data_IF_336460877328
#
_entry.id   IF_336460877328
#
_cell.length_a   1.000
_cell.length_b   1.000
_cell.length_c   1.000
_cell.angle_alpha   90.00
_cell.angle_beta   90.00
_cell.angle_gamma   90.00
#
_symmetry.space_group_name_H-M   'P 1'
#
loop_
_entity.id
_entity.type
_entity.pdbx_description
1 polymer ?
#
# COMPACT_ATOMS: atom_id res chain seq x y z
N UNK A 1 34.80 9.40 -19.72
CA UNK A 1 34.78 7.90 -19.19
C UNK A 1 34.78 8.17 -17.82
N UNK A 2 34.95 9.39 -16.72
CA UNK A 2 34.58 9.75 -15.43
C UNK A 2 32.94 9.33 -15.62
N UNK A 3 32.07 10.02 -16.05
CA UNK A 3 30.73 9.73 -16.28
C UNK A 3 30.39 8.08 -15.99
N UNK A 4 30.85 6.92 -17.10
CA UNK A 4 30.63 5.82 -16.73
C UNK A 4 31.10 5.37 -15.37
N UNK A 5 31.93 5.51 -14.60
CA UNK A 5 32.55 5.52 -13.37
C UNK A 5 31.29 5.58 -11.94
N UNK A 6 31.10 6.93 -12.29
CA UNK A 6 30.25 7.20 -11.52
C UNK A 6 28.65 6.47 -11.33
N UNK A 7 28.22 6.21 -12.71
CA UNK A 7 27.30 5.67 -13.31
C UNK A 7 27.30 4.24 -12.91
N UNK A 8 28.48 3.40 -12.93
CA UNK A 8 28.68 2.23 -12.49
C UNK A 8 28.38 2.00 -10.75
N UNK A 9 29.20 3.21 -10.06
CA UNK A 9 29.18 3.03 -8.65
C UNK A 9 27.95 3.38 -8.22
N UNK A 10 26.73 4.01 -9.28
CA UNK A 10 25.35 4.35 -8.40
C UNK A 10 24.75 2.98 -8.67
N UNK A 11 24.68 2.48 -10.02
CA UNK A 11 24.22 1.12 -10.12
C UNK A 11 24.33 0.32 -8.78
N UNK A 12 25.61 0.08 -8.27
CA UNK A 12 26.03 -0.77 -6.92
C UNK A 12 25.59 -0.33 -5.90
N UNK A 13 25.92 0.86 -5.60
CA UNK A 13 25.06 1.81 -4.32
C UNK A 13 23.92 1.49 -4.18
N UNK A 14 23.05 1.44 -5.68
CA UNK A 14 21.75 1.66 -5.44
C UNK A 14 21.06 0.09 -4.95
N UNK A 15 21.75 -0.79 -5.93
CA UNK A 15 21.31 -2.32 -5.37
C UNK A 15 21.69 -2.32 -3.86
N UNK A 16 22.81 -2.63 -3.33
CA UNK A 16 23.34 -2.67 -1.94
C UNK A 16 21.74 -1.73 -1.18
N UNK A 17 21.62 -0.84 -1.30
CA UNK A 17 20.32 -0.21 -0.90
C UNK A 17 19.20 -0.99 -0.64
N UNK A 18 18.54 -1.40 -1.90
CA UNK A 18 17.46 -2.34 -2.47
C UNK A 18 17.45 -3.09 -1.41
N UNK A 19 18.53 -3.82 -1.18
CA UNK A 19 18.64 -5.09 -0.27
C UNK A 19 18.65 -4.68 0.99
N UNK A 20 19.11 -3.65 1.75
CA UNK A 20 19.22 -3.52 2.50
C UNK A 20 17.40 -3.41 3.21
N UNK A 21 16.54 -2.19 2.48
CA UNK A 21 15.00 -2.10 2.72
C UNK A 21 14.43 -3.32 2.90
N UNK A 22 14.80 -3.84 1.42
CA UNK A 22 14.10 -5.37 1.74
C UNK A 22 13.80 -6.82 2.91
N UNK A 23 15.15 -6.44 3.18
CA UNK A 23 15.21 -7.39 4.18
C UNK A 23 14.80 -6.65 5.52
N UNK A 24 14.67 -5.51 5.88
CA UNK A 24 14.21 -5.20 6.93
C UNK A 24 12.40 -4.68 6.81
N UNK A 25 12.27 -4.05 5.26
CA UNK A 25 10.74 -4.24 4.97
C UNK A 25 9.95 -5.47 5.18
N UNK A 26 10.85 -6.63 4.69
CA UNK A 26 10.46 -7.95 4.79
C UNK A 26 10.39 -8.93 6.47
N UNK A 27 11.41 -8.19 7.19
CA UNK A 27 11.06 -8.66 8.67
C UNK A 27 9.88 -7.57 9.05
N UNK A 28 9.57 -6.91 9.14
CA UNK A 28 8.67 -6.95 9.75
C UNK A 28 7.13 -7.06 9.14
N UNK A 29 7.20 -7.37 8.16
CA UNK A 29 6.12 -8.06 6.65
C UNK A 29 5.68 -9.65 7.40
N UNK A 30 7.08 -10.38 7.39
CA UNK A 30 6.96 -11.96 8.20
C UNK A 30 6.29 -11.89 9.68
N UNK A 31 7.16 -11.05 10.70
CA UNK A 31 7.32 -11.03 11.69
C UNK A 31 5.72 -10.72 12.50
N UNK A 32 5.21 -9.48 11.60
CA UNK A 32 3.72 -8.76 11.66
C UNK A 32 2.53 -9.47 11.61
N UNK A 33 2.91 -9.50 10.05
CA UNK A 33 1.52 -9.98 9.42
C UNK A 33 1.45 -12.00 9.55
N UNK A 34 2.95 -12.52 9.52
CA UNK A 34 2.53 -14.03 9.18
C UNK A 34 3.14 -14.52 10.49
N UNK A 35 3.44 -14.19 11.64
CA UNK A 35 4.00 -15.05 12.45
C UNK A 35 5.07 -15.84 12.23
N UNK A 36 5.56 -15.73 11.51
CA UNK A 36 6.96 -16.97 10.61
C UNK A 36 8.37 -16.32 10.92
N UNK A 37 8.95 -16.85 11.96
CA UNK A 37 10.59 -17.09 12.36
C UNK A 37 11.41 -17.63 11.65
N UNK A 38 11.53 -16.55 10.43
CA UNK A 38 12.91 -17.08 9.28
C UNK A 38 13.74 -16.56 9.82
N UNK A 39 14.93 -17.61 9.93
CA UNK A 39 16.18 -16.57 9.32
C UNK A 39 16.43 -15.86 9.11
N UNK A 40 17.58 -14.57 9.24
CA UNK A 40 17.82 -13.95 8.23
C UNK A 40 18.48 -13.84 7.08
N UNK A 41 19.38 -14.68 7.20
CA UNK A 41 20.24 -15.58 5.80
C UNK A 41 19.31 -16.28 5.08
N UNK A 42 18.29 -17.36 5.25
CA UNK A 42 17.68 -17.87 4.50
C UNK A 42 16.76 -16.80 3.74
N UNK A 43 15.80 -15.53 4.24
CA UNK A 43 15.37 -14.67 3.73
C UNK A 43 15.74 -14.22 2.54
N UNK A 44 16.97 -13.35 3.09
CA UNK A 44 17.75 -13.02 1.76
C UNK A 44 17.86 -13.88 0.50
N UNK A 45 18.65 -15.40 0.77
CA UNK A 45 18.56 -15.93 -0.10
C UNK A 45 17.61 -16.26 -1.02
N UNK A 46 16.11 -16.89 -0.68
CA UNK A 46 15.25 -16.89 -0.59
C UNK A 46 14.71 -15.68 -1.82
N UNK A 47 14.31 -14.50 -1.02
CA UNK A 47 14.04 -13.44 -2.15
C UNK A 47 14.97 -12.88 -3.19
N UNK A 48 16.41 -13.22 -3.02
CA UNK A 48 17.22 -12.71 -3.96
C UNK A 48 17.28 -14.05 -5.19
N UNK A 49 16.80 -15.26 -4.76
CA UNK A 49 17.01 -16.02 -5.62
C UNK A 49 15.61 -16.02 -6.48
N UNK A 50 14.49 -15.89 -5.65
CA UNK A 50 13.11 -15.62 -6.56
C UNK A 50 13.75 -14.46 -7.34
N UNK A 51 13.66 -13.29 -7.59
CA UNK A 51 14.18 -11.97 -8.17
C UNK A 51 15.44 -12.46 -9.45
N UNK A 52 16.75 -13.28 -8.83
CA UNK A 52 17.20 -13.16 -9.94
C UNK A 52 17.21 -14.50 -11.27
N UNK A 53 16.40 -15.35 -10.52
CA UNK A 53 15.84 -16.45 -11.23
C UNK A 53 15.35 -16.67 -12.82
N UNK A 54 13.93 -15.17 -12.73
CA UNK A 54 13.56 -15.04 -14.00
C UNK A 54 14.24 -14.28 -14.88
N UNK A 55 15.45 -13.24 -14.37
CA UNK A 55 16.29 -12.51 -15.15
C UNK A 55 17.45 -13.28 -15.89
N UNK A 56 17.91 -14.44 -14.80
CA UNK A 56 19.04 -15.49 -15.83
C UNK A 56 17.73 -16.34 -16.32
N UNK A 57 16.85 -16.63 -16.42
CA UNK A 57 16.11 -17.31 -17.32
C UNK A 57 15.70 -16.71 -18.47
N UNK A 58 15.52 -15.79 -18.55
CA UNK A 58 15.56 -14.48 -19.68
C UNK A 58 17.29 -14.62 -20.09
N UNK A 59 17.80 -14.31 -19.78
CA UNK A 59 19.53 -14.08 -20.42
C UNK A 59 19.96 -15.34 -21.03
N UNK A 60 19.43 -16.33 -20.32
CA UNK A 60 19.63 -17.97 -20.69
C UNK A 60 19.10 -18.48 -22.21
N UNK A 61 17.72 -17.76 -22.12
CA UNK A 61 16.88 -18.25 -23.52
C UNK A 61 16.09 -16.89 -24.24
N UNK A 62 16.40 -15.79 -23.38
CA UNK A 62 15.30 -14.71 -24.29
C UNK A 62 16.37 -13.70 -25.18
N UNK A 63 15.67 -13.28 -25.99
CA UNK A 63 16.12 -12.28 -26.30
C UNK A 63 15.63 -10.88 -26.28
N UNK A 64 16.61 -9.54 -26.39
CA UNK A 64 16.66 -8.14 -25.72
C UNK A 64 15.80 -7.83 -25.63
N UNK A 65 14.62 -8.02 -26.44
CA UNK A 65 13.14 -7.63 -26.47
C UNK A 65 12.38 -8.32 -25.33
N UNK A 66 12.75 -9.22 -24.71
CA UNK A 66 11.88 -9.87 -23.59
C UNK A 66 11.92 -9.24 -21.77
N UNK A 67 13.35 -9.02 -21.97
CA UNK A 67 13.91 -7.89 -20.74
C UNK A 67 13.26 -6.35 -20.88
N UNK A 68 12.85 -5.54 -21.73
CA UNK A 68 11.99 -4.43 -21.82
C UNK A 68 10.73 -4.62 -21.13
N UNK A 69 9.85 -5.73 -21.95
CA UNK A 69 8.77 -6.48 -21.26
C UNK A 69 8.91 -6.78 -19.90
N UNK A 70 9.55 -7.45 -19.33
CA UNK A 70 10.11 -7.91 -18.38
C UNK A 70 9.56 -6.58 -16.93
N UNK A 71 10.79 -5.39 -16.95
CA UNK A 71 10.74 -4.19 -16.62
C UNK A 71 9.30 -3.89 -16.45
N UNK A 72 8.79 -3.39 -17.90
CA UNK A 72 7.22 -2.94 -18.15
C UNK A 72 6.38 -3.95 -17.14
N UNK A 73 6.38 -5.14 -16.89
CA UNK A 73 5.46 -5.76 -16.18
C UNK A 73 5.93 -5.66 -14.81
N UNK A 74 7.17 -5.50 -14.38
CA UNK A 74 7.40 -5.23 -12.45
C UNK A 74 7.07 -3.91 -12.46
N UNK A 75 7.14 -2.92 -13.77
CA UNK A 75 6.27 -1.66 -13.31
C UNK A 75 4.88 -1.41 -12.96
N UNK A 76 4.59 -2.43 -13.67
CA UNK A 76 2.73 -2.66 -14.02
C UNK A 76 2.48 -3.01 -12.32
N UNK A 77 3.50 -4.36 -11.93
CA UNK A 77 3.27 -4.83 -10.26
C UNK A 77 3.37 -4.26 -9.60
N UNK A 78 4.26 -3.33 -9.77
CA UNK A 78 4.78 -2.34 -8.10
C UNK A 78 3.47 -1.08 -8.55
N UNK A 79 2.97 -0.68 -9.43
CA UNK A 79 1.80 0.29 -9.40
C UNK A 79 0.70 -0.12 -8.99
N UNK A 80 0.27 -1.67 -9.34
CA UNK A 80 -0.85 -2.41 -8.89
C UNK A 80 -0.51 -2.66 -6.97
N UNK A 81 0.17 -2.48 -5.72
CA UNK A 81 0.65 -2.75 -4.88
C UNK A 81 0.63 -1.57 -4.24
N UNK A 82 0.70 -0.21 -5.03
CA UNK A 82 0.64 1.09 -4.00
C UNK A 82 -0.70 1.17 -3.55
N UNK A 83 -1.42 1.26 -3.96
CA UNK A 83 -2.90 2.02 -3.12
C UNK A 83 -2.81 0.81 -2.06
N UNK A 84 -2.96 -0.19 -2.19
CA UNK A 84 -2.99 -1.59 -0.53
C UNK A 84 -1.70 -0.76 0.34
N UNK A 85 -0.49 -0.89 0.11
CA UNK A 85 0.12 0.06 0.57
C UNK A 85 0.05 1.61 2.02
N UNK A 86 -0.39 2.36 0.82
CA UNK A 86 -0.98 3.76 0.76
C UNK A 86 -1.78 3.97 1.49
N UNK A 87 -3.18 3.17 1.37
CA UNK A 87 -4.72 3.44 2.05
C UNK A 87 -4.53 3.31 3.98
N UNK A 88 -4.09 2.03 4.24
CA UNK A 88 -3.99 1.81 4.95
C UNK A 88 -3.17 2.82 6.11
N UNK A 89 -1.79 3.06 5.60
CA UNK A 89 -0.86 3.88 6.10
C UNK A 89 -1.40 5.08 6.24
N UNK A 90 -2.48 5.12 5.38
CA UNK A 90 -2.72 7.01 5.94
C UNK A 90 -4.13 6.76 6.92
N UNK A 91 -4.87 6.06 6.97
CA UNK A 91 -5.75 5.56 7.56
C UNK A 91 -5.09 5.37 9.03
N UNK A 92 -3.83 4.89 9.45
CA UNK A 92 -3.26 4.79 10.69
C UNK A 92 -2.66 5.74 11.13
N UNK A 93 -2.24 6.56 9.90
CA UNK A 93 -1.96 8.47 10.42
C UNK A 93 -2.53 9.54 10.74
N UNK A 94 -3.89 9.19 10.02
CA UNK A 94 -5.01 10.07 10.33
C UNK A 94 -5.93 10.05 11.57
N UNK A 95 -5.87 8.59 11.95
CA UNK A 95 -6.71 8.08 13.37
C UNK A 95 -5.79 9.20 14.44
N UNK A 96 -7.58 9.60 15.12
CA UNK A 96 -6.67 9.78 16.55
C UNK A 96 -6.41 8.66 17.35
N UNK A 97 -7.25 8.03 17.52
CA UNK A 97 -6.98 6.88 18.32
C UNK A 97 -5.59 6.22 18.32
N UNK A 98 -4.74 6.01 17.44
CA UNK A 98 -3.55 5.34 17.14
C UNK A 98 -2.23 6.63 16.92
N UNK A 99 -2.34 8.16 17.04
CA UNK A 99 -1.44 9.42 17.04
C UNK A 99 -1.85 10.13 18.16
N UNK A 100 -2.37 9.79 19.05
CA UNK A 100 -2.80 10.75 20.07
C UNK A 100 -2.78 12.55 19.89
N UNK A 101 -2.09 13.06 20.64
CA UNK A 101 -1.64 14.37 20.97
C UNK A 101 -1.29 15.01 19.37
N UNK A 102 -0.10 14.46 18.41
CA UNK A 102 0.30 14.07 17.49
C UNK A 102 -0.34 14.34 16.29
N UNK A 103 -1.65 14.67 16.83
CA UNK A 103 -2.78 14.34 15.29
C UNK A 103 -2.27 15.46 14.44
N UNK A 104 -2.37 14.50 12.88
CA UNK A 104 -2.05 15.18 11.50
C UNK A 104 -3.11 16.01 11.42
N UNK A 105 -2.74 17.48 11.03
CA UNK A 105 -4.01 18.90 10.84
C UNK A 105 -4.54 18.48 9.71
N UNK A 106 -5.76 19.72 9.56
CA UNK A 106 -6.45 19.29 8.45
C UNK A 106 -5.54 19.73 6.85
N UNK A 107 -4.84 20.16 6.96
CA UNK A 107 -3.79 20.52 5.87
C UNK A 107 -3.27 19.21 5.59
N UNK A 108 -2.13 18.28 6.55
CA UNK A 108 -1.79 17.52 5.86
C UNK A 108 -2.83 16.19 5.40
N UNK A 109 -4.10 16.11 5.69
CA UNK A 109 -5.11 15.31 5.80
C UNK A 109 -5.83 15.48 4.13
N UNK A 110 -6.02 16.80 3.64
CA UNK A 110 -6.71 17.27 2.58
C UNK A 110 -5.55 16.72 1.10
N UNK A 111 -3.99 17.19 1.96
CA UNK A 111 -2.67 16.82 0.75
C UNK A 111 -2.75 14.95 1.11
N UNK A 112 -2.88 14.83 1.59
CA UNK A 112 -2.98 12.94 1.95
C UNK A 112 -3.91 12.70 0.70
N UNK A 113 -4.85 12.90 1.14
CA UNK A 113 -6.50 12.68 0.27
C UNK A 113 -6.09 13.06 -1.59
N UNK A 114 -6.05 14.12 -1.28
CA UNK A 114 -5.69 14.55 -2.79
C UNK A 114 -4.24 13.53 -3.28
N UNK A 115 -3.26 13.19 -2.64
CA UNK A 115 -2.23 12.81 -3.06
C UNK A 115 -2.61 11.09 -3.19
N UNK A 116 -3.63 10.22 -2.34
CA UNK A 116 -4.38 9.32 -2.84
C UNK A 116 -5.15 8.90 -4.26
N UNK A 117 -5.85 10.23 -3.82
CA UNK A 117 -6.74 10.38 -5.52
C UNK A 117 -6.20 10.36 -6.66
N UNK A 118 -5.14 11.17 -6.59
CA UNK A 118 -3.82 11.02 -7.84
C UNK A 118 -3.55 9.94 -8.05
N UNK A 119 -2.97 9.50 -7.29
CA UNK A 119 -1.91 7.99 -7.15
C UNK A 119 -2.75 7.04 -7.76
N UNK A 120 -4.63 6.55 -7.03
CA UNK A 120 -5.41 6.17 -7.66
C UNK A 120 -5.48 6.17 -8.79
N UNK A 121 -5.81 7.75 -9.65
CA UNK A 121 -6.09 7.74 -11.23
C UNK A 121 -4.65 7.55 -11.96
N UNK A 122 -3.71 7.38 -11.39
CA UNK A 122 -2.69 7.14 -12.37
C UNK A 122 -2.60 5.86 -12.59
N UNK A 123 -2.92 4.96 -11.45
CA UNK A 123 -2.88 3.54 -11.15
C UNK A 123 -3.57 2.96 -12.66
N UNK A 124 -4.87 3.36 -12.07
CA UNK A 124 -5.97 3.56 -13.17
C UNK A 124 -5.71 3.17 -14.29
N UNK A 125 -4.87 4.39 -15.06
CA UNK A 125 -4.84 4.59 -16.13
C UNK A 125 -3.75 3.83 -16.91
N UNK A 126 -2.74 3.65 -15.89
CA UNK A 126 -1.25 2.70 -16.06
C UNK A 126 -1.84 1.14 -16.70
N UNK A 127 -3.06 0.78 -15.58
CA UNK A 127 -3.24 -0.32 -15.83
C UNK A 127 -4.18 -0.56 -17.28
N UNK A 128 -5.35 0.22 -17.08
CA UNK A 128 -6.31 0.44 -18.60
C UNK A 128 -4.99 0.71 -19.83
N UNK A 129 -4.41 1.03 -19.66
CA UNK A 129 -2.48 0.79 -20.30
C UNK A 129 -1.94 -0.14 -21.00
N UNK A 130 -1.72 -0.69 -20.21
CA UNK A 130 -1.23 -2.29 -19.98
C UNK A 130 -1.77 -3.33 -20.35
N UNK A 131 -3.06 -3.29 -19.84
CA UNK A 131 -4.10 -4.08 -20.31
C UNK A 131 -4.43 -4.28 -21.92
N UNK A 132 -4.20 -2.98 -22.89
CA UNK A 132 -4.59 -2.89 -24.60
C UNK A 132 -3.63 -2.98 -24.75
N UNK A 133 -2.14 -3.03 -24.56
CA UNK A 133 -0.93 -2.98 -25.41
C UNK A 133 -0.51 -4.38 -25.00
N UNK A 134 -0.62 -5.16 -23.73
CA UNK A 134 0.19 -6.33 -23.78
C UNK A 134 -0.79 -7.89 -23.41
N UNK A 135 -1.86 -7.70 -23.99
CA UNK A 135 -2.71 -8.96 -24.60
C UNK A 135 -3.17 -9.36 -25.81
N UNK A 136 -2.85 -10.68 -25.79
CA UNK A 136 -3.30 -11.46 -27.40
C UNK A 136 -4.47 -11.24 -27.65
N UNK A 137 -5.30 -10.50 -28.52
CA UNK A 137 -6.93 -10.77 -29.47
C UNK A 137 -7.32 -12.17 -28.89
N UNK A 138 -7.32 -12.80 -28.10
CA UNK A 138 -7.93 -13.90 -27.10
C UNK A 138 -9.51 -13.51 -26.38
N UNK A 139 -10.73 -13.43 -27.00
CA UNK A 139 -11.47 -12.72 -25.95
C UNK A 139 -11.60 -13.23 -24.40
N UNK A 140 -11.25 -15.06 -24.24
CA UNK A 140 -10.97 -15.48 -23.12
C UNK A 140 -10.52 -14.74 -22.21
N UNK A 141 -9.13 -13.88 -22.79
CA UNK A 141 -8.09 -13.62 -21.71
C UNK A 141 -8.46 -12.29 -21.16
N UNK A 142 -9.09 -11.12 -22.33
CA UNK A 142 -9.61 -10.53 -22.02
C UNK A 142 -10.96 -10.42 -20.86
N UNK A 143 -11.68 -11.38 -20.69
CA UNK A 143 -12.72 -11.92 -19.91
C UNK A 143 -12.05 -11.93 -18.57
N UNK A 144 -11.50 -12.93 -18.71
CA UNK A 144 -10.33 -13.20 -16.85
C UNK A 144 -9.71 -11.66 -16.77
N UNK A 145 -9.32 -10.97 -17.21
CA UNK A 145 -8.74 -9.75 -17.06
C UNK A 145 -9.46 -8.50 -16.67
N UNK A 146 -10.67 -8.52 -17.63
CA UNK A 146 -11.33 -7.70 -17.00
C UNK A 146 -12.06 -8.49 -15.47
N UNK A 147 -12.93 -9.50 -15.59
CA UNK A 147 -13.08 -9.70 -14.52
C UNK A 147 -12.48 -9.24 -12.74
N UNK A 148 -10.56 -9.90 -13.35
CA UNK A 148 -9.78 -9.33 -12.42
C UNK A 148 -9.79 -7.61 -12.10
N UNK A 149 -9.67 -7.13 -13.21
CA UNK A 149 -9.70 -5.81 -13.26
C UNK A 149 -10.88 -4.99 -12.33
N UNK A 150 -12.22 -5.84 -12.93
CA UNK A 150 -13.38 -5.08 -12.00
C UNK A 150 -13.47 -5.48 -10.80
N UNK A 151 -12.80 -6.50 -10.28
CA UNK A 151 -12.57 -6.94 -8.52
C UNK A 151 -11.76 -5.77 -8.47
N UNK A 152 -10.56 -5.33 -8.56
CA UNK A 152 -9.61 -4.56 -8.20
C UNK A 152 -9.94 -3.21 -8.06
N UNK A 153 -10.28 -2.86 -8.92
CA UNK A 153 -10.74 -1.03 -9.12
C UNK A 153 -12.33 -1.25 -8.05
N UNK A 154 -13.21 -2.17 -7.44
CA UNK A 154 -14.13 -2.30 -7.24
C UNK A 154 -13.42 -1.95 -5.55
N UNK A 155 -12.40 -2.93 -5.21
CA UNK A 155 -11.54 -3.15 -4.21
C UNK A 155 -10.89 -1.44 -3.85
N UNK A 156 -10.37 -1.14 -4.71
CA UNK A 156 -9.63 0.50 -4.46
C UNK A 156 -10.73 1.28 -4.30
N UNK A 157 -11.73 1.62 -5.21
CA UNK A 157 -12.43 2.60 -5.33
C UNK A 157 -13.51 2.08 -3.63
N UNK A 158 -13.23 1.06 -2.72
CA UNK A 158 -14.05 0.83 -1.74
C UNK A 158 -13.36 1.24 -0.73
N UNK A 159 -11.38 1.11 -0.85
CA UNK A 159 -10.99 1.48 0.05
C UNK A 159 -10.81 2.99 0.30
N UNK A 160 -10.99 3.74 -1.24
CA UNK A 160 -10.56 4.99 -1.03
C UNK A 160 -12.33 6.08 -0.88
N UNK A 161 -13.06 5.52 -0.52
CA UNK A 161 -14.47 5.78 -0.62
C UNK A 161 -14.46 5.46 1.33
N UNK A 162 -14.07 4.37 1.42
CA UNK A 162 -13.46 4.31 2.95
C UNK A 162 -12.58 4.98 3.83
N UNK A 163 -11.54 5.57 3.07
CA UNK A 163 -10.49 6.80 3.44
C UNK A 163 -11.34 8.03 3.20
N UNK A 164 -11.79 8.23 2.71
CA UNK A 164 -12.66 9.97 2.05
C UNK A 164 -13.40 9.84 3.45
N UNK A 165 -14.52 9.06 3.78
CA UNK A 165 -15.53 9.22 4.99
C UNK A 165 -14.37 9.15 6.32
N UNK A 166 -13.66 8.15 6.68
CA UNK A 166 -12.53 8.55 7.91
C UNK A 166 -12.05 10.19 7.47
N UNK A 167 -11.86 10.11 6.46
CA UNK A 167 -11.67 12.28 6.51
C UNK A 167 -12.49 13.37 6.43
N UNK A 168 -14.05 12.87 6.70
CA UNK A 168 -15.12 13.73 6.68
C UNK A 168 -14.95 14.50 5.81
N UNK A 169 -15.49 13.80 4.44
CA UNK A 169 -16.16 14.15 3.55
C UNK A 169 -17.18 13.70 3.80
N UNK A 170 -18.22 13.86 4.03
CA UNK A 170 -19.69 13.46 4.69
C UNK A 170 -20.58 13.76 3.13
N UNK A 171 -20.31 13.90 2.01
CA UNK A 171 -20.83 14.07 0.45
C UNK A 171 -20.94 12.47 0.35
N UNK A 172 -19.49 11.27 0.77
CA UNK A 172 -20.10 10.19 0.29
C UNK A 172 -20.80 9.84 1.12
N UNK A 173 -21.76 10.20 2.71
CA UNK A 173 -22.66 9.29 3.24
C UNK A 173 -24.04 9.31 2.35
N UNK A 174 -24.24 10.18 1.55
CA UNK A 174 -25.53 10.51 0.62
C UNK A 174 -25.77 9.65 0.03
N UNK A 175 -24.68 8.79 -0.70
CA UNK A 175 -24.97 7.33 -1.57
C UNK A 175 -25.62 6.43 -1.19
N UNK A 176 -26.34 5.83 -1.45
CA UNK A 176 -27.55 5.15 -1.32
C UNK A 176 -27.28 3.71 -1.09
N UNK A 177 -25.45 3.21 -1.67
CA UNK A 177 -25.42 1.86 -1.70
C UNK A 177 -24.76 1.53 -0.43
N UNK A 178 -23.65 2.65 0.18
CA UNK A 178 -22.54 2.13 1.11
C UNK A 178 -22.71 3.56 2.30
N UNK A 179 -23.66 4.34 2.56
CA UNK A 179 -24.05 5.13 3.41
C UNK A 179 -24.39 4.40 4.66
N UNK A 180 -24.99 3.35 4.66
CA UNK A 180 -25.60 2.50 6.11
C UNK A 180 -23.91 1.85 7.02
N UNK A 181 -23.39 1.01 5.69
CA UNK A 181 -22.37 0.17 6.49
C UNK A 181 -21.10 1.35 7.20
N UNK A 182 -21.05 2.29 6.90
CA UNK A 182 -19.69 3.30 6.98
C UNK A 182 -20.13 4.31 7.99
N UNK A 183 -21.60 4.58 8.35
CA UNK A 183 -22.06 5.40 9.55
C UNK A 183 -22.24 4.52 10.73
N UNK A 184 -22.55 3.35 11.07
CA UNK A 184 -22.11 2.43 12.18
C UNK A 184 -20.85 2.44 12.76
N UNK A 185 -20.14 2.12 11.65
CA UNK A 185 -18.82 1.81 12.43
C UNK A 185 -17.93 3.69 12.79
N UNK A 186 -17.67 4.58 12.04
CA UNK A 186 -17.66 5.62 12.00
C UNK A 186 -18.40 5.98 13.68
N UNK A 187 -19.60 5.98 13.96
CA UNK A 187 -20.44 6.54 14.98
C UNK A 187 -19.74 5.33 16.65
N UNK A 188 -19.45 4.39 16.25
CA UNK A 188 -18.40 3.51 17.19
C UNK A 188 -17.20 3.74 17.63
N UNK A 189 -16.39 4.19 16.41
CA UNK A 189 -14.92 4.80 16.70
C UNK A 189 -14.84 6.24 17.57
N UNK A 190 -15.74 6.81 17.23
CA UNK A 190 -16.10 8.25 17.34
C UNK A 190 -17.09 7.91 19.66
N UNK A 191 -17.57 7.09 19.42
CA UNK A 191 -18.08 7.39 20.46
C UNK A 191 -16.72 6.38 21.42
N UNK A 192 -15.94 5.89 21.09
CA UNK A 192 -14.80 5.43 21.43
C UNK A 192 -13.99 6.08 22.67
N UNK A 193 -13.89 7.30 21.60
CA UNK A 193 -12.72 8.17 21.97
C UNK A 193 -13.25 8.85 22.79
N UNK A 194 -14.54 9.33 22.72
CA UNK A 194 -15.61 10.42 23.86
C UNK A 194 -15.66 9.27 24.90
N UNK A 195 -15.31 7.79 25.18
CA UNK A 195 -15.42 7.20 26.48
C UNK A 195 -14.17 7.28 27.20
N UNK A 196 -13.37 6.98 26.46
CA UNK A 196 -11.89 6.90 26.28
C UNK A 196 -11.58 8.59 27.46
N UNK A 197 -11.78 9.18 26.77
CA UNK A 197 -11.43 11.09 27.26
C UNK A 197 -12.44 11.44 28.57
N UNK A 198 -13.88 10.78 28.71
CA UNK A 198 -14.72 10.86 30.18
C UNK A 198 -13.73 10.23 31.01
N UNK A 199 -13.04 8.56 30.69
CA UNK A 199 -12.53 8.06 32.32
C UNK A 199 -11.47 8.64 32.25
N UNK A 200 -10.34 9.86 31.78
CA UNK A 200 -9.28 10.39 31.80
C UNK A 200 -9.52 12.11 32.56
N UNK A 201 -10.82 12.36 32.69
CA UNK A 201 -11.27 13.55 32.79
C UNK A 201 -11.90 13.18 34.44
N UNK A 202 -11.89 12.24 35.18
CA UNK A 202 -12.79 12.04 36.37
C UNK A 202 -11.69 11.90 37.38
N UNK A 203 -11.31 13.13 38.34
CA UNK A 203 -10.03 13.27 39.17
C UNK A 203 -10.86 12.40 40.17
N UNK A 204 -11.10 11.36 40.70
CA UNK A 204 -11.07 11.00 42.16
C UNK A 204 -11.03 8.85 41.99
N UNK A 205 -10.12 8.59 41.97
CA UNK A 205 -9.64 7.44 42.27
C UNK A 205 -7.85 6.79 42.21
N UNK A 206 -6.89 7.74 42.82
CA UNK A 206 -5.25 7.31 43.22
C UNK A 206 -4.97 7.77 44.20
N UNK A 207 -5.72 7.15 45.39
CA UNK A 207 -4.75 7.67 46.37
C UNK A 207 -6.03 6.98 47.99
N UNK A 208 -5.31 5.37 47.42
CA UNK A 208 -5.85 4.65 48.86
C UNK A 208 -5.07 2.71 48.20
N UNK A 209 -3.82 2.79 47.62
CA UNK A 209 -2.77 1.69 47.91
C UNK A 209 -1.42 1.85 47.55
N UNK A 210 -0.84 2.70 48.93
CA UNK A 210 0.39 2.48 49.16
C UNK A 210 0.55 2.35 50.57
N UNK A 211 0.51 0.57 50.67
CA UNK A 211 0.94 0.17 52.11
C UNK A 211 1.63 -1.15 51.63
#
# INVERSE_FOLDING_TARGET
MFPLYVWAVGILAAGQSSTMTGTYSGQFIMEGFLNLPISRWLRVLITRLIAIAPTILCAVFGDIGQLSGMNDLLNALMSLQLPFALIPTLTFTTSASFMGEFKNGTLTKVGASLLSMVVIGINLYFVSNFVSESLPSHWAVYLGVAIFGVLYLGFNLYLLAHLLVVFGCTILLQLPLIGPHLKERSDRVLYNDASQTDISSSPDTVSSYQL
#
